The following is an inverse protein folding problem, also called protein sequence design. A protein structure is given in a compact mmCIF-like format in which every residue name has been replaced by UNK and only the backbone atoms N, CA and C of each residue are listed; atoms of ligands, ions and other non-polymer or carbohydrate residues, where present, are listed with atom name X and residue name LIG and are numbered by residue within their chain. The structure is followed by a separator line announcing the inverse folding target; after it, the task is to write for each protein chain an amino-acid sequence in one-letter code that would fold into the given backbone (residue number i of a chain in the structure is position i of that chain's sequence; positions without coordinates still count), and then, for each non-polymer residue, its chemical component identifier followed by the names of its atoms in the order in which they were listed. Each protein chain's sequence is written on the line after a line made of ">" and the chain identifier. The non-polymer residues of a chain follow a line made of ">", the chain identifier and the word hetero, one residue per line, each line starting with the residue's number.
data_IF_550478455840
#
_entry.id   IF_550478455840
#
_cell.length_a   1.000
_cell.length_b   1.000
_cell.length_c   1.000
_cell.angle_alpha   90.00
_cell.angle_beta   90.00
_cell.angle_gamma   90.00
#
_symmetry.space_group_name_H-M   'P 1'
#
loop_
_entity.id
_entity.type
_entity.pdbx_description
1 polymer ?
#
# COMPACT_ATOMS: atom_id res chain seq x y z
N UNK A 1 59.76 31.39 -12.66
CA UNK A 1 58.38 30.66 -12.20
C UNK A 1 58.73 29.30 -11.94
N UNK A 2 58.38 28.80 -10.46
CA UNK A 2 58.77 27.42 -10.15
C UNK A 2 57.20 26.91 -10.39
N UNK A 3 57.19 26.23 -11.09
CA UNK A 3 55.99 25.31 -11.56
C UNK A 3 55.89 24.16 -10.43
N UNK A 4 54.91 24.29 -10.55
CA UNK A 4 54.68 23.24 -9.03
C UNK A 4 54.54 22.11 -9.19
N UNK A 5 55.30 21.10 -8.88
CA UNK A 5 55.12 19.93 -8.96
C UNK A 5 54.50 19.08 -9.00
N UNK A 6 53.35 18.44 -10.33
CA UNK A 6 52.07 17.92 -10.03
C UNK A 6 51.62 16.50 -9.25
N UNK A 7 52.64 16.10 -8.51
CA UNK A 7 52.33 15.83 -7.65
C UNK A 7 52.11 15.76 -5.72
N UNK A 8 52.17 17.25 -6.60
CA UNK A 8 51.87 17.71 -4.73
C UNK A 8 50.04 18.38 -4.97
N UNK A 9 49.45 18.23 -5.42
CA UNK A 9 47.96 17.91 -5.35
C UNK A 9 47.39 16.98 -4.02
N UNK A 10 46.49 18.17 -3.29
CA UNK A 10 46.32 17.28 -2.31
C UNK A 10 45.23 16.39 -2.84
N UNK A 11 45.21 14.90 -2.33
CA UNK A 11 44.28 13.88 -2.86
C UNK A 11 44.60 12.94 -3.72
N UNK A 12 45.83 12.82 -4.33
CA UNK A 12 46.75 12.03 -5.12
C UNK A 12 47.05 11.04 -4.79
N UNK A 13 47.25 10.82 -3.64
CA UNK A 13 47.50 9.46 -2.92
C UNK A 13 46.43 8.33 -2.99
N UNK A 14 45.94 8.20 -4.19
CA UNK A 14 44.50 6.80 -4.24
C UNK A 14 44.90 6.00 -3.13
N UNK A 15 44.43 6.05 -1.63
CA UNK A 15 44.54 5.42 -0.77
C UNK A 15 44.29 3.75 -0.89
N UNK A 16 44.95 3.15 -0.31
CA UNK A 16 44.71 1.27 -0.35
C UNK A 16 42.76 1.09 -0.22
N UNK A 17 42.59 0.15 -1.02
CA UNK A 17 40.83 -0.04 -0.94
C UNK A 17 40.51 -0.81 0.81
N UNK A 18 39.75 0.18 1.29
CA UNK A 18 39.61 -0.95 2.45
C UNK A 18 38.85 -2.43 2.59
N UNK A 19 38.60 -2.71 1.28
CA UNK A 19 38.34 -3.90 1.20
C UNK A 19 39.23 -4.75 0.93
N UNK A 20 40.40 -4.12 0.50
CA UNK A 20 41.66 -4.74 0.22
C UNK A 20 42.54 -4.78 1.47
N UNK A 21 42.77 -3.90 2.48
CA UNK A 21 42.86 -3.70 3.23
C UNK A 21 42.56 -4.35 4.71
N UNK A 22 41.08 -4.62 4.65
CA UNK A 22 40.67 -5.78 5.20
C UNK A 22 40.97 -7.35 5.34
N UNK A 23 41.33 -7.55 3.65
CA UNK A 23 41.02 -8.78 3.50
C UNK A 23 43.20 -9.59 3.32
N UNK A 24 43.21 -8.51 3.21
CA UNK A 24 45.17 -8.77 3.59
C UNK A 24 45.53 -9.47 4.55
N UNK A 25 45.28 -9.62 5.89
CA UNK A 25 45.40 -10.50 6.66
C UNK A 25 45.09 -12.16 6.33
N UNK A 26 44.63 -12.24 5.16
CA UNK A 26 43.68 -13.36 5.44
C UNK A 26 43.69 -13.77 3.73
N UNK A 27 45.06 -13.59 3.21
CA UNK A 27 45.21 -14.40 2.04
C UNK A 27 45.61 -15.26 1.76
N UNK A 28 46.62 -15.59 2.77
CA UNK A 28 46.98 -17.26 2.83
C UNK A 28 45.81 -18.06 3.46
N UNK A 29 44.67 -17.90 4.34
CA UNK A 29 43.58 -18.38 4.19
C UNK A 29 42.53 -19.05 3.26
N UNK A 30 42.52 -17.55 2.40
CA UNK A 30 41.78 -17.91 1.48
C UNK A 30 42.09 -18.73 0.25
N UNK A 31 43.25 -18.62 0.23
CA UNK A 31 44.23 -19.41 -0.85
C UNK A 31 43.78 -21.04 -0.24
N UNK A 32 43.95 -21.38 0.98
CA UNK A 32 44.59 -22.82 1.56
C UNK A 32 42.86 -23.07 1.84
N UNK A 33 41.77 -22.12 1.72
CA UNK A 33 40.51 -22.49 1.54
C UNK A 33 39.78 -23.10 0.07
N UNK A 34 40.58 -21.86 -0.28
CA UNK A 34 40.05 -22.85 -1.99
C UNK A 34 40.21 -24.13 -2.38
N UNK A 35 41.51 -24.61 -1.84
CA UNK A 35 42.38 -25.68 -2.07
C UNK A 35 41.45 -26.80 -1.67
N UNK A 36 40.00 -26.36 -0.84
CA UNK A 36 39.28 -27.58 0.18
C UNK A 36 38.45 -27.34 -0.32
N UNK A 37 38.11 -26.22 -1.36
CA UNK A 37 36.62 -25.81 -2.18
C UNK A 37 36.81 -26.82 -3.74
N UNK A 38 37.46 -27.38 -4.24
CA UNK A 38 37.46 -28.20 -5.38
C UNK A 38 36.65 -29.68 -5.50
N UNK A 39 35.78 -29.64 -4.37
CA UNK A 39 34.79 -30.59 -4.08
C UNK A 39 35.39 -32.28 -3.55
N UNK A 40 36.05 -32.16 -2.62
CA UNK A 40 37.14 -32.77 -1.87
C UNK A 40 35.80 -33.19 -0.46
N UNK A 41 35.38 -34.52 -0.06
CA UNK A 41 35.21 -34.22 1.34
C UNK A 41 36.03 -34.65 2.09
N UNK A 42 35.71 -34.24 3.84
CA UNK A 42 36.61 -34.84 4.79
C UNK A 42 36.18 -35.86 5.07
N UNK A 43 36.95 -37.35 5.15
CA UNK A 43 36.99 -38.50 5.76
C UNK A 43 37.72 -38.83 6.46
N UNK A 44 38.28 -38.21 7.47
CA UNK A 44 38.73 -38.40 8.96
C UNK A 44 38.95 -36.89 10.21
N UNK A 45 39.12 -37.23 11.33
CA UNK A 45 38.92 -36.46 12.73
C UNK A 45 40.34 -35.11 12.21
N UNK A 46 41.75 -35.28 11.55
CA UNK A 46 42.27 -34.73 11.43
C UNK A 46 42.01 -33.75 10.54
N UNK A 47 40.89 -34.23 8.83
CA UNK A 47 40.81 -33.39 8.20
C UNK A 47 39.30 -32.31 8.84
N UNK A 48 38.61 -32.67 9.73
CA UNK A 48 37.52 -32.33 9.95
C UNK A 48 38.22 -30.97 10.85
N UNK A 49 39.43 -31.51 11.92
CA UNK A 49 39.93 -29.98 12.74
C UNK A 49 40.49 -29.03 12.23
N UNK A 50 41.30 -29.76 10.91
CA UNK A 50 42.04 -28.65 9.90
C UNK A 50 40.73 -27.68 9.26
N UNK A 51 40.03 -27.94 8.78
CA UNK A 51 38.47 -27.67 8.07
C UNK A 51 37.82 -26.70 9.07
N UNK A 52 37.64 -27.09 10.23
CA UNK A 52 37.12 -26.49 11.36
C UNK A 52 38.11 -24.85 11.77
N UNK A 53 39.25 -25.38 11.80
CA UNK A 53 40.13 -23.99 11.80
C UNK A 53 39.84 -22.89 10.42
N UNK A 54 39.97 -23.67 9.54
CA UNK A 54 39.75 -22.40 8.46
C UNK A 54 38.49 -22.09 8.08
N UNK A 55 37.60 -22.81 8.50
CA UNK A 55 35.87 -22.17 8.49
C UNK A 55 35.95 -20.78 9.60
N UNK A 56 36.75 -20.87 11.01
CA UNK A 56 36.85 -19.78 11.77
C UNK A 56 37.51 -18.94 11.31
N UNK A 57 38.75 -19.24 10.67
CA UNK A 57 39.68 -17.84 10.09
C UNK A 57 38.74 -16.42 8.99
N UNK A 58 38.30 -17.96 7.75
CA UNK A 58 36.88 -17.10 7.38
C UNK A 58 35.89 -16.65 7.62
N UNK A 59 35.38 -17.00 8.59
CA UNK A 59 34.02 -16.02 9.15
C UNK A 59 34.87 -14.70 10.27
N UNK A 60 36.08 -14.70 10.72
CA UNK A 60 37.15 -13.60 10.57
C UNK A 60 37.16 -13.03 9.71
N UNK A 61 37.68 -13.12 8.53
CA UNK A 61 37.80 -12.28 7.03
C UNK A 61 36.58 -11.80 6.90
N UNK A 62 35.36 -12.49 6.93
CA UNK A 62 33.94 -11.80 6.50
C UNK A 62 33.57 -10.76 7.22
N UNK A 63 33.93 -10.84 8.98
CA UNK A 63 33.67 -9.97 9.52
C UNK A 63 35.07 -8.67 9.83
N UNK A 64 35.28 -8.77 9.32
CA UNK A 64 36.79 -7.80 8.87
C UNK A 64 36.00 -6.59 7.85
N UNK A 65 35.97 -7.48 6.78
CA UNK A 65 35.17 -6.47 5.59
C UNK A 65 33.98 -6.09 5.99
N UNK A 66 32.80 -6.61 6.78
CA UNK A 66 31.79 -6.25 7.57
C UNK A 66 32.35 -5.15 8.61
N UNK A 67 32.80 -5.15 9.08
CA UNK A 67 33.73 -3.57 10.04
C UNK A 67 33.99 -2.54 9.03
N UNK A 68 34.93 -2.91 8.37
CA UNK A 68 35.55 -1.67 7.47
C UNK A 68 34.43 -1.07 6.47
N UNK A 69 33.34 -2.27 5.69
CA UNK A 69 31.86 -1.67 5.68
C UNK A 69 31.26 -0.56 6.16
N UNK A 70 31.20 -0.73 7.18
CA UNK A 70 30.75 0.26 8.75
C UNK A 70 31.59 1.73 8.79
N UNK A 71 32.59 0.97 8.92
CA UNK A 71 33.42 2.08 9.27
C UNK A 71 32.79 3.02 8.08
N UNK A 72 33.06 2.68 6.64
CA UNK A 72 32.83 3.73 5.57
C UNK A 72 31.71 4.56 5.15
N UNK A 73 30.81 3.48 5.59
CA UNK A 73 29.13 3.95 5.43
C UNK A 73 28.67 4.53 6.50
N UNK A 74 28.75 4.53 8.30
CA UNK A 74 28.29 4.84 9.51
C UNK A 74 28.82 6.39 9.13
N UNK A 75 29.42 7.16 8.48
CA UNK A 75 29.80 8.74 8.76
C UNK A 75 29.06 9.42 7.33
N UNK A 76 28.64 8.86 6.14
CA UNK A 76 27.96 9.07 5.17
C UNK A 76 26.07 8.71 5.57
N UNK A 77 25.88 7.95 6.65
CA UNK A 77 24.41 7.68 7.20
C UNK A 77 24.41 8.83 7.77
N UNK A 78 25.16 9.02 8.78
CA UNK A 78 25.11 9.76 9.74
C UNK A 78 24.58 11.69 8.98
N UNK A 79 25.11 11.99 8.28
CA UNK A 79 24.86 13.11 7.07
C UNK A 79 23.42 12.82 6.54
N UNK A 80 23.36 11.81 6.20
CA UNK A 80 21.84 11.92 5.27
C UNK A 80 20.92 11.84 6.53
N UNK A 81 21.42 11.14 7.44
CA UNK A 81 20.17 11.19 9.09
C UNK A 81 20.32 12.69 9.46
N UNK A 82 21.19 13.60 9.52
CA UNK A 82 21.20 14.93 10.17
C UNK A 82 20.46 15.83 9.09
N UNK A 83 20.99 15.49 7.90
CA UNK A 83 19.80 16.49 6.67
C UNK A 83 19.15 16.05 6.10
N UNK A 84 18.42 14.76 6.37
CA UNK A 84 16.56 14.51 6.78
C UNK A 84 15.84 15.10 7.59
N UNK A 85 17.26 15.19 9.01
CA UNK A 85 16.58 16.15 10.10
C UNK A 85 16.49 17.70 10.22
N UNK A 86 16.89 17.93 9.18
CA UNK A 86 17.23 19.33 8.81
C UNK A 86 15.95 19.98 7.78
N UNK A 87 15.70 18.97 7.03
CA UNK A 87 14.56 19.02 6.14
C UNK A 87 12.82 19.28 7.14
N UNK A 88 12.97 18.34 7.85
CA UNK A 88 11.70 17.23 8.44
C UNK A 88 11.11 18.49 9.44
N UNK A 89 11.82 19.36 9.50
CA UNK A 89 10.45 20.15 10.42
C UNK A 89 10.01 21.44 9.57
N UNK A 90 10.32 21.38 8.64
CA UNK A 90 9.88 22.42 7.45
C UNK A 90 8.93 21.70 6.65
N UNK A 91 9.19 20.36 6.10
CA UNK A 91 8.20 19.69 5.14
C UNK A 91 6.92 19.43 6.59
N UNK A 92 6.80 19.22 7.83
CA UNK A 92 6.60 18.97 8.82
C UNK A 92 5.21 20.22 9.24
N UNK A 93 5.78 21.50 9.01
CA UNK A 93 5.00 22.54 9.11
C UNK A 93 4.10 22.89 7.36
N UNK A 94 4.78 22.67 6.93
CA UNK A 94 4.17 22.45 5.34
C UNK A 94 2.61 21.69 4.96
N UNK A 95 3.22 20.39 5.74
CA UNK A 95 1.91 19.87 5.63
C UNK A 95 0.80 19.77 6.91
N UNK A 96 1.10 20.53 7.74
CA UNK A 96 0.28 21.24 8.76
C UNK A 96 -0.36 22.14 8.37
N UNK A 97 0.18 23.50 7.44
CA UNK A 97 -0.43 24.64 6.68
C UNK A 97 -1.59 23.72 5.58
N UNK A 98 -0.83 22.73 4.96
CA UNK A 98 -1.76 22.07 3.92
C UNK A 98 -3.26 21.51 4.42
N UNK A 99 -2.94 20.68 5.71
CA UNK A 99 -4.38 20.09 6.01
C UNK A 99 -4.87 21.46 6.73
N UNK A 100 -4.09 22.36 7.81
CA UNK A 100 -5.61 23.32 8.12
C UNK A 100 -6.28 24.52 6.91
N UNK A 101 -5.44 24.23 5.62
CA UNK A 101 -6.01 25.16 4.85
C UNK A 101 -7.34 23.57 4.04
N UNK A 102 -7.13 22.44 3.76
CA UNK A 102 -8.27 21.54 3.27
C UNK A 102 -9.18 21.67 4.37
N UNK A 103 -8.65 21.56 5.81
CA UNK A 103 -9.96 21.81 6.79
C UNK A 103 -10.95 23.35 7.12
N UNK A 104 -9.86 24.42 6.69
CA UNK A 104 -10.87 25.69 6.41
C UNK A 104 -11.66 25.67 5.42
N UNK A 105 -11.53 24.69 4.26
CA UNK A 105 -12.33 24.69 2.92
C UNK A 105 -13.67 23.61 3.29
N UNK A 106 -13.16 22.70 4.46
CA UNK A 106 -14.12 21.53 3.95
C UNK A 106 -15.67 21.88 4.53
N UNK A 107 -16.23 23.09 5.44
CA UNK A 107 -17.21 23.17 5.43
C UNK A 107 -17.86 23.87 4.32
N UNK A 108 -17.09 24.70 3.40
CA UNK A 108 -17.62 25.04 1.94
C UNK A 108 -18.22 24.35 0.93
N UNK A 109 -16.86 23.27 0.73
CA UNK A 109 -17.04 22.32 -0.10
C UNK A 109 -17.75 21.64 0.82
N UNK A 110 -18.39 20.92 1.79
CA UNK A 110 -19.75 20.45 1.74
C UNK A 110 -20.74 21.24 1.68
N UNK A 111 -21.54 22.32 2.08
CA UNK A 111 -22.49 23.46 1.38
C UNK A 111 -22.45 23.24 -0.37
N UNK A 112 -21.20 23.93 -1.06
CA UNK A 112 -21.46 23.17 -1.97
C UNK A 112 -21.49 22.03 -2.78
N UNK A 113 -21.17 20.80 -2.11
CA UNK A 113 -21.76 19.76 -2.47
C UNK A 113 -23.18 19.21 -2.12
N UNK A 114 -23.84 19.57 -1.18
CA UNK A 114 -25.15 19.66 -1.00
C UNK A 114 -25.87 20.66 -1.92
N UNK A 115 -25.62 21.75 -2.49
CA UNK A 115 -25.88 22.36 -3.23
C UNK A 115 -25.98 21.87 -4.65
N UNK A 116 -24.92 21.52 -5.49
CA UNK A 116 -24.99 20.64 -6.36
C UNK A 116 -25.63 19.21 -6.57
N UNK A 117 -26.01 18.95 -5.32
CA UNK A 117 -26.86 17.59 -4.86
C UNK A 117 -27.72 17.70 -5.24
N UNK A 118 -28.62 18.83 -4.36
CA UNK A 118 -29.86 19.37 -4.81
C UNK A 118 -30.33 19.94 -6.23
N UNK A 119 -29.37 20.78 -6.72
CA UNK A 119 -29.65 20.66 -7.68
C UNK A 119 -29.48 19.31 -9.47
N UNK A 120 -28.81 18.71 -8.90
CA UNK A 120 -28.85 17.41 -9.54
C UNK A 120 -30.07 16.51 -9.14
N UNK A 121 -30.17 16.84 -8.02
CA UNK A 121 -31.92 16.16 -7.75
C UNK A 121 -33.38 16.29 -8.15
N UNK A 122 -33.20 18.07 -8.23
CA UNK A 122 -34.15 19.23 -9.22
C UNK A 122 -34.31 18.80 -10.81
N UNK A 123 -32.95 19.03 -11.06
CA UNK A 123 -32.63 17.91 -12.74
C UNK A 123 -33.13 16.52 -12.81
N UNK A 124 -32.87 15.96 -11.86
CA UNK A 124 -33.29 14.07 -12.33
C UNK A 124 -34.91 14.63 -12.11
N UNK A 125 -35.62 15.13 -11.29
CA UNK A 125 -37.02 15.01 -11.14
C UNK A 125 -37.63 16.00 -12.51
N UNK A 126 -37.15 16.97 -12.73
CA UNK A 126 -37.53 17.65 -13.79
C UNK A 126 -37.07 17.04 -15.49
N UNK A 127 -36.57 15.88 -15.48
CA UNK A 127 -36.09 15.40 -16.45
C UNK A 127 -37.01 14.25 -16.45
N UNK A 128 -37.44 13.17 -14.88
CA UNK A 128 -38.25 12.06 -15.23
C UNK A 128 -39.73 12.29 -15.42
N UNK A 129 -39.94 13.73 -15.19
CA UNK A 129 -41.56 14.79 -15.43
C UNK A 129 -41.85 14.44 -16.63
N UNK A 130 -40.51 15.31 -17.34
CA UNK A 130 -40.68 15.37 -19.18
C UNK A 130 -40.64 13.84 -19.30
N UNK A 131 -39.72 13.29 -18.94
CA UNK A 131 -39.23 11.89 -19.79
C UNK A 131 -40.82 11.18 -19.49
N UNK A 132 -41.81 10.87 -18.31
CA UNK A 132 -42.96 10.56 -18.39
C UNK A 132 -44.39 11.16 -19.54
N UNK A 133 -44.11 12.81 -19.43
CA UNK A 133 -45.19 13.26 -20.45
C UNK A 133 -44.82 12.84 -22.02
N UNK A 134 -43.76 13.18 -22.06
CA UNK A 134 -43.15 12.66 -23.58
C UNK A 134 -43.12 10.78 -23.60
N UNK A 135 -43.40 10.17 -22.89
CA UNK A 135 -43.75 8.47 -22.78
C UNK A 135 -45.45 8.57 -23.01
N UNK A 136 -45.94 9.52 -22.22
CA UNK A 136 -47.85 9.27 -22.40
C UNK A 136 -48.27 9.89 -23.81
N UNK A 137 -47.40 11.36 -24.09
CA UNK A 137 -47.86 11.96 -25.56
C UNK A 137 -47.58 11.12 -26.60
N UNK A 138 -46.46 10.24 -26.77
CA UNK A 138 -46.66 9.05 -27.84
C UNK A 138 -47.16 7.81 -27.90
N UNK A 139 -47.56 7.30 -26.77
CA UNK A 139 -48.60 6.66 -26.45
C UNK A 139 -49.86 6.80 -26.58
N UNK A 140 -50.33 8.27 -26.35
CA UNK A 140 -51.87 8.99 -26.67
C UNK A 140 -51.94 9.11 -28.32
N UNK A 141 -50.88 9.66 -28.94
CA UNK A 141 -50.69 10.47 -30.46
C UNK A 141 -51.29 9.30 -31.37
N UNK A 142 -52.68 9.46 -31.69
CA UNK A 142 -52.76 8.72 -33.02
C UNK A 142 -51.77 8.94 -34.57
N UNK A 143 -51.24 8.02 -34.69
CA UNK A 143 -50.67 7.69 -35.79
C UNK A 143 -50.84 8.53 -37.11
N UNK A 144 -52.30 8.51 -37.26
CA UNK A 144 -53.07 9.16 -38.48
C UNK A 144 -53.00 10.84 -38.33
N UNK A 145 -52.68 11.25 -37.19
CA UNK A 145 -52.95 12.73 -37.01
C UNK A 145 -51.40 13.52 -36.75
N UNK A 146 -50.91 14.59 -38.12
CA UNK A 146 -49.72 15.19 -38.20
C UNK A 146 -49.82 16.10 -36.80
N UNK A 147 -50.37 16.46 -36.50
CA UNK A 147 -50.13 17.06 -35.39
C UNK A 147 -49.77 16.83 -34.20
N UNK A 148 -50.30 15.62 -33.87
CA UNK A 148 -50.09 14.79 -32.22
C UNK A 148 -49.17 14.28 -32.33
N UNK A 149 -48.63 13.62 -33.68
CA UNK A 149 -47.35 13.35 -33.81
C UNK A 149 -46.17 14.39 -33.50
N UNK A 150 -46.44 15.85 -34.13
CA UNK A 150 -45.04 16.47 -33.66
C UNK A 150 -45.51 17.15 -32.27
N UNK A 151 -46.45 17.11 -31.74
CA UNK A 151 -46.59 17.19 -30.18
C UNK A 151 -45.99 15.88 -29.53
N UNK A 152 -45.87 15.21 -30.02
CA UNK A 152 -44.77 13.88 -29.35
C UNK A 152 -43.54 13.91 -29.52
N UNK A 153 -43.28 14.58 -30.54
CA UNK A 153 -41.99 14.57 -31.26
C UNK A 153 -41.04 16.03 -29.98
N UNK A 154 -41.86 16.82 -30.38
CA UNK A 154 -41.33 18.20 -29.13
C UNK A 154 -41.15 17.76 -27.79
N UNK A 155 -42.17 16.79 -27.15
CA UNK A 155 -42.37 16.94 -26.07
C UNK A 155 -40.80 15.85 -25.71
N UNK A 156 -40.75 14.90 -26.76
CA UNK A 156 -39.88 13.62 -26.57
C UNK A 156 -38.68 14.55 -26.59
N UNK A 157 -38.16 15.79 -27.67
CA UNK A 157 -36.70 16.28 -27.80
C UNK A 157 -36.98 17.23 -26.25
N UNK A 158 -38.05 18.17 -25.65
CA UNK A 158 -37.92 18.21 -24.45
C UNK A 158 -37.04 17.82 -23.25
N UNK A 159 -37.69 16.13 -23.31
CA UNK A 159 -37.33 14.93 -22.01
C UNK A 159 -35.68 14.90 -22.68
N UNK A 160 -35.15 15.00 -24.05
CA UNK A 160 -33.70 14.74 -24.05
C UNK A 160 -32.93 15.82 -23.72
N UNK A 161 -33.59 16.71 -23.83
CA UNK A 161 -33.03 17.93 -23.62
C UNK A 161 -32.55 17.70 -22.08
N UNK A 162 -33.97 17.89 -21.25
CA UNK A 162 -33.76 17.88 -20.30
C UNK A 162 -33.13 16.82 -19.22
N UNK A 163 -32.68 15.33 -19.67
CA UNK A 163 -32.11 14.28 -19.58
C UNK A 163 -30.21 14.68 -19.88
N UNK A 164 -29.83 15.51 -20.81
CA UNK A 164 -28.62 16.17 -20.91
C UNK A 164 -28.32 17.18 -20.34
N UNK A 165 -29.28 18.06 -19.24
CA UNK A 165 -28.93 18.92 -18.23
C UNK A 165 -28.57 17.90 -16.91
N UNK A 166 -29.59 17.28 -16.38
CA UNK A 166 -29.78 16.19 -15.89
C UNK A 166 -27.90 15.75 -15.93
N UNK A 167 -28.25 14.98 -16.58
CA UNK A 167 -26.62 14.34 -16.95
C UNK A 167 -25.33 15.30 -16.57
N UNK A 168 -25.58 16.49 -17.18
CA UNK A 168 -24.29 18.00 -16.72
C UNK A 168 -24.43 17.88 -15.64
N UNK A 169 -25.65 18.18 -14.59
CA UNK A 169 -25.71 18.04 -13.17
C UNK A 169 -25.04 17.19 -12.17
N UNK A 170 -25.14 16.30 -13.10
CA UNK A 170 -24.40 14.97 -12.21
C UNK A 170 -22.77 14.74 -12.36
N UNK A 171 -22.27 15.47 -13.66
CA UNK A 171 -20.93 15.49 -13.87
C UNK A 171 -20.22 16.67 -13.42
N UNK A 172 -21.06 17.73 -12.70
CA UNK A 172 -20.54 18.73 -12.01
C UNK A 172 -20.35 18.29 -10.46
N UNK A 173 -19.51 18.02 -10.02
CA UNK A 173 -19.07 17.75 -8.86
C UNK A 173 -18.13 18.90 -8.25
N UNK A 174 -17.72 18.17 -6.68
CA UNK A 174 -16.59 19.56 -5.86
C UNK A 174 -15.25 18.40 -6.35
N UNK A 175 -14.24 19.19 -6.70
CA UNK A 175 -13.12 19.10 -6.75
C UNK A 175 -12.28 18.88 -5.41
N UNK A 176 -11.65 17.28 -5.02
CA UNK A 176 -10.83 17.64 -3.92
C UNK A 176 -11.31 17.14 -2.89
N UNK A 177 -12.84 16.36 -3.51
CA UNK A 177 -13.39 15.52 -2.44
C UNK A 177 -13.03 14.08 -2.32
N UNK A 178 -13.38 13.15 -1.69
CA UNK A 178 -13.23 11.73 -1.57
C UNK A 178 -14.24 11.14 -1.06
N UNK A 179 -14.59 9.79 -2.47
CA UNK A 179 -15.52 9.25 -2.12
C UNK A 179 -15.24 8.38 -0.64
N UNK A 180 -15.70 8.22 0.89
CA UNK A 180 -16.11 7.50 1.64
C UNK A 180 -17.36 6.53 1.47
N UNK A 181 -16.97 5.58 1.48
CA UNK A 181 -18.00 4.32 1.68
C UNK A 181 -17.91 4.16 3.01
N UNK A 182 -19.16 4.64 4.07
CA UNK A 182 -19.47 4.25 5.80
C UNK A 182 -19.87 3.16 5.75
N UNK A 183 -19.81 2.10 6.96
CA UNK A 183 -20.64 1.03 6.71
C UNK A 183 -21.41 1.24 8.06
N UNK A 184 -22.00 1.02 8.66
CA UNK A 184 -22.58 0.70 9.78
C UNK A 184 -23.16 -0.65 10.10
N UNK A 185 -22.92 -1.85 11.52
CA UNK A 185 -23.54 -2.84 11.74
C UNK A 185 -24.51 -2.02 12.89
N UNK A 186 -25.33 -1.96 12.05
CA UNK A 186 -27.30 -2.37 13.30
C UNK A 186 -27.51 -3.10 13.73
N UNK A 187 -26.67 -4.38 13.55
CA UNK A 187 -27.22 -5.66 14.31
C UNK A 187 -26.36 -7.04 14.28
N UNK A 188 -25.20 -7.37 14.67
CA UNK A 188 -24.24 -7.73 15.02
C UNK A 188 -24.70 -9.63 14.56
N UNK A 189 -25.88 -9.59 15.69
CA UNK A 189 -26.83 -10.64 15.04
C UNK A 189 -27.34 -11.37 13.95
N UNK A 190 -27.59 -10.08 13.11
CA UNK A 190 -28.02 -10.32 11.87
C UNK A 190 -27.05 -10.46 10.59
N UNK A 191 -25.50 -9.78 11.09
CA UNK A 191 -24.75 -9.73 9.69
C UNK A 191 -24.42 -10.80 10.38
N UNK A 192 -23.83 -11.82 11.45
CA UNK A 192 -23.27 -13.20 11.88
C UNK A 192 -24.36 -13.95 11.21
N UNK A 193 -25.67 -14.26 11.46
CA UNK A 193 -26.14 -15.03 10.71
C UNK A 193 -26.40 -14.84 9.26
N UNK A 194 -26.12 -13.65 8.59
CA UNK A 194 -26.15 -13.71 6.88
C UNK A 194 -24.85 -13.76 6.64
N UNK A 195 -23.64 -13.92 7.16
CA UNK A 195 -22.34 -14.40 6.94
C UNK A 195 -22.40 -16.05 7.12
N UNK A 196 -23.02 -16.96 8.23
CA UNK A 196 -22.89 -17.77 8.60
C UNK A 196 -23.56 -18.94 7.32
N UNK A 197 -24.54 -17.96 6.08
CA UNK A 197 -25.69 -17.80 4.94
C UNK A 197 -24.96 -18.26 3.89
N UNK A 198 -24.43 -16.86 3.84
CA UNK A 198 -23.65 -16.79 2.48
C UNK A 198 -22.30 -17.43 2.48
N UNK A 199 -21.58 -16.94 3.85
CA UNK A 199 -19.78 -17.07 2.98
C UNK A 199 -19.81 -18.00 4.68
N UNK A 200 -19.57 -19.20 4.04
CA UNK A 200 -19.47 -20.79 5.31
C UNK A 200 -18.03 -20.61 5.55
N UNK A 201 -16.99 -20.44 5.17
CA UNK A 201 -15.93 -20.62 4.75
C UNK A 201 -15.02 -19.47 5.88
N UNK A 202 -15.58 -18.09 5.59
CA UNK A 202 -15.22 -17.13 6.74
C UNK A 202 -15.48 -17.18 8.15
N UNK A 203 -16.88 -18.16 8.14
CA UNK A 203 -17.16 -18.51 9.83
C UNK A 203 -16.96 -19.52 10.35
N UNK A 204 -16.17 -20.17 9.50
CA UNK A 204 -15.61 -21.72 10.09
C UNK A 204 -14.17 -21.39 10.08
N UNK A 205 -14.10 -20.43 9.41
CA UNK A 205 -12.08 -19.95 9.80
C UNK A 205 -11.74 -19.64 11.22
N UNK A 206 -12.85 -18.09 11.33
CA UNK A 206 -13.43 -17.62 12.46
C UNK A 206 -13.66 -18.73 13.93
N UNK A 207 -14.39 -19.84 13.56
CA UNK A 207 -14.90 -20.53 14.53
C UNK A 207 -13.73 -21.74 14.97
N UNK A 208 -12.73 -22.26 14.08
CA UNK A 208 -11.89 -23.30 14.34
C UNK A 208 -10.67 -22.38 15.26
N UNK A 209 -10.41 -21.05 14.62
CA UNK A 209 -8.89 -20.29 15.90
C UNK A 209 -10.01 -19.81 16.86
N UNK A 210 -11.34 -19.66 17.12
CA UNK A 210 -11.25 -19.32 18.14
C UNK A 210 -11.61 -20.69 19.02
N UNK A 211 -11.64 -21.48 18.87
CA UNK A 211 -11.62 -22.71 19.30
C UNK A 211 -10.22 -23.03 19.81
N UNK A 212 -9.60 -23.34 18.90
CA UNK A 212 -7.66 -23.91 19.16
C UNK A 212 -7.38 -22.78 20.25
N UNK A 213 -7.42 -21.46 20.21
CA UNK A 213 -7.28 -20.35 21.59
C UNK A 213 -7.72 -20.58 23.16
N UNK A 214 -9.25 -20.90 22.82
CA UNK A 214 -10.33 -20.69 24.06
C UNK A 214 -10.30 -22.50 24.42
N UNK A 215 -10.13 -23.27 23.75
CA UNK A 215 -10.59 -24.83 23.61
C UNK A 215 -9.67 -25.30 25.24
N UNK A 216 -8.90 -24.67 25.86
CA UNK A 216 -7.91 -24.97 27.03
C UNK A 216 -8.68 -23.99 28.52
N UNK A 217 -9.29 -23.11 27.94
CA UNK A 217 -9.73 -22.34 29.28
C UNK A 217 -11.17 -22.53 29.60
N UNK A 218 -11.70 -22.96 28.38
CA UNK A 218 -13.30 -23.13 28.86
C UNK A 218 -13.64 -24.25 28.13
N UNK A 219 -15.08 -25.05 28.59
CA UNK A 219 -15.75 -25.67 27.29
C UNK A 219 -16.45 -24.60 26.68
N UNK A 220 -16.16 -25.50 25.31
CA UNK A 220 -16.84 -24.62 24.10
C UNK A 220 -17.86 -26.08 23.58
N UNK A 221 -19.27 -25.86 23.55
CA UNK A 221 -20.38 -26.44 23.28
C UNK A 221 -19.86 -27.07 21.41
N UNK A 222 -19.93 -28.33 21.59
CA UNK A 222 -20.17 -28.78 20.03
C UNK A 222 -18.32 -29.33 19.88
N UNK A 223 -17.47 -28.93 20.61
CA UNK A 223 -15.73 -29.39 20.66
C UNK A 223 -15.80 -30.24 21.55
N UNK A 224 -15.26 -31.96 21.13
CA UNK A 224 -14.47 -32.43 21.67
C UNK A 224 -12.97 -32.07 21.73
N UNK A 225 -12.00 -32.86 23.42
CA UNK A 225 -11.20 -32.10 23.22
C UNK A 225 -10.37 -33.17 23.86
N UNK A 226 -9.26 -34.05 23.37
CA UNK A 226 -8.66 -35.76 23.92
C UNK A 226 -6.94 -34.72 24.01
N UNK A 227 -6.31 -35.42 24.81
CA UNK A 227 -5.07 -35.30 25.16
C UNK A 227 -3.93 -36.50 24.67
N UNK A 228 -3.20 -36.18 24.28
CA UNK A 228 -2.69 -38.06 23.83
C UNK A 228 -1.04 -37.24 23.87
N UNK A 229 0.02 -38.35 24.60
CA UNK A 229 1.44 -37.64 24.57
C UNK A 229 1.87 -38.71 23.39
N UNK A 230 3.07 -37.59 22.63
CA UNK A 230 3.75 -38.45 22.01
C UNK A 230 5.42 -38.45 22.06
N UNK A 231 5.99 -38.95 21.17
CA UNK A 231 7.30 -38.78 21.05
C UNK A 231 8.18 -37.59 20.75
N UNK A 232 9.35 -37.41 21.44
CA UNK A 232 10.13 -36.25 21.23
C UNK A 232 10.72 -35.96 19.98
#
# INVERSE_FOLDING_TARGET
>A
MNAANPRAVIGGNNPPDPIDVALEPYGPILEEVANWLDGATVENDGQLKATDDLLKELKAARKAVDAARDECTKPLHEIWKAEVARWKPTQDDLDRQVKCLVAAQAPYKAKLAAKKEAARREAERAAAEKAEEARRAHQAANAASIEEQRRADELLAQAELAQRDAARAAKDTVKGMRTVQVYAINSHRDALHWIAKNDRDAITAFVEEYVRRNFKQRPIDGVTVETKKEAF
#
